data_IF_605702801645
#
_entry.id   IF_605702801645
#
_cell.length_a   1.000
_cell.length_b   1.000
_cell.length_c   1.000
_cell.angle_alpha   90.00
_cell.angle_beta   90.00
_cell.angle_gamma   90.00
#
_symmetry.space_group_name_H-M   'P 1'
#
loop_
_entity.id
_entity.type
_entity.pdbx_description
1 polymer ?
#
# COMPACT_ATOMS: atom_id res chain seq x y z
N UNK A 1 25.55 44.30 -26.91
CA UNK A 1 25.86 42.89 -27.26
C UNK A 1 26.45 41.67 -26.77
N UNK A 2 27.06 42.12 -25.60
CA UNK A 2 27.88 40.78 -24.57
C UNK A 2 26.40 40.02 -23.56
N UNK A 3 25.93 40.04 -23.71
CA UNK A 3 24.44 39.95 -22.45
C UNK A 3 24.11 38.76 -22.85
N UNK A 4 23.77 38.95 -24.35
CA UNK A 4 23.07 37.84 -25.16
C UNK A 4 23.79 36.27 -24.84
N UNK A 5 25.17 36.06 -24.59
CA UNK A 5 25.83 35.03 -25.08
C UNK A 5 25.88 34.19 -23.08
N UNK A 6 25.63 35.07 -22.68
CA UNK A 6 26.07 34.39 -21.19
C UNK A 6 24.72 34.09 -21.30
N UNK A 7 23.82 34.53 -21.64
CA UNK A 7 22.63 33.92 -20.99
C UNK A 7 22.21 32.24 -21.59
N UNK A 8 22.48 32.10 -22.87
CA UNK A 8 22.56 30.98 -23.32
C UNK A 8 23.13 29.48 -22.73
N UNK A 9 24.82 30.68 -22.06
CA UNK A 9 25.51 29.74 -21.37
C UNK A 9 25.12 28.95 -20.35
N UNK A 10 24.50 29.55 -19.39
CA UNK A 10 23.76 29.63 -18.26
C UNK A 10 22.49 28.61 -18.30
N UNK A 11 21.86 29.09 -19.50
CA UNK A 11 20.99 27.79 -19.70
C UNK A 11 21.68 26.50 -20.53
N UNK A 12 22.43 26.59 -20.61
CA UNK A 12 23.19 25.04 -21.10
C UNK A 12 23.35 24.34 -20.45
N UNK A 13 23.96 25.13 -18.98
CA UNK A 13 24.69 24.51 -17.77
C UNK A 13 23.66 24.28 -17.44
N UNK A 14 22.30 24.79 -16.84
CA UNK A 14 21.33 24.45 -15.98
C UNK A 14 20.41 23.20 -16.41
N UNK A 15 20.00 23.02 -18.25
CA UNK A 15 20.13 21.78 -18.58
C UNK A 15 20.90 20.87 -18.92
N UNK A 16 22.01 20.65 -18.49
CA UNK A 16 23.09 19.45 -18.15
C UNK A 16 23.26 19.42 -17.00
N UNK A 17 22.87 20.34 -16.17
CA UNK A 17 22.97 19.78 -14.61
C UNK A 17 21.38 19.51 -14.12
N UNK A 18 20.02 19.56 -14.83
CA UNK A 18 19.08 19.02 -14.96
C UNK A 18 19.05 17.43 -15.39
N UNK A 19 19.67 17.15 -16.79
CA UNK A 19 19.65 15.78 -16.62
C UNK A 19 21.06 15.57 -16.47
N UNK A 20 21.75 15.60 -15.07
CA UNK A 20 22.77 14.81 -14.44
C UNK A 20 21.75 14.66 -13.21
N UNK A 21 20.89 15.45 -12.66
CA UNK A 21 19.84 14.98 -11.63
C UNK A 21 19.18 14.24 -12.14
N UNK A 22 18.60 14.15 -12.96
CA UNK A 22 17.43 12.96 -13.29
C UNK A 22 18.24 11.31 -13.10
N UNK A 23 18.10 11.71 -11.22
CA UNK A 23 18.39 10.25 -10.88
C UNK A 23 18.18 8.80 -11.72
N UNK A 24 18.79 7.98 -11.77
CA UNK A 24 18.55 6.98 -12.69
C UNK A 24 18.01 5.75 -11.75
N UNK A 25 16.75 6.43 -11.44
CA UNK A 25 15.75 5.46 -10.92
C UNK A 25 14.89 4.90 -11.99
N UNK A 26 15.26 4.40 -13.07
CA UNK A 26 14.36 3.87 -13.97
C UNK A 26 13.64 2.92 -13.40
N UNK A 27 12.41 3.39 -13.30
CA UNK A 27 11.08 2.55 -13.44
C UNK A 27 11.25 1.13 -13.32
N UNK A 28 11.93 0.31 -12.68
CA UNK A 28 11.87 -1.27 -11.96
C UNK A 28 10.32 -1.30 -11.88
N UNK A 29 9.83 -2.08 -12.76
CA UNK A 29 8.35 -2.77 -12.44
C UNK A 29 8.50 -4.06 -11.28
N UNK A 30 7.44 -3.98 -10.02
CA UNK A 30 8.02 -4.64 -9.10
C UNK A 30 8.48 -6.18 -9.61
N UNK A 31 9.32 -7.02 -9.31
CA UNK A 31 9.39 -8.46 -9.36
C UNK A 31 8.56 -9.40 -8.67
N UNK A 32 7.43 -9.94 -9.44
CA UNK A 32 6.65 -10.59 -9.02
C UNK A 32 6.87 -12.15 -9.29
N UNK A 33 6.26 -12.86 -7.88
CA UNK A 33 6.90 -14.36 -7.97
C UNK A 33 5.40 -14.64 -8.59
N UNK A 34 5.08 -15.52 -9.10
CA UNK A 34 3.93 -16.40 -10.03
C UNK A 34 3.80 -17.46 -9.51
N UNK A 35 4.75 -18.33 -8.45
CA UNK A 35 4.72 -19.45 -8.34
C UNK A 35 3.99 -19.86 -6.38
N UNK A 36 3.25 -18.37 -6.28
CA UNK A 36 3.07 -19.08 -4.54
C UNK A 36 1.48 -19.92 -4.95
N UNK A 37 1.29 -20.66 -3.62
CA UNK A 37 0.30 -21.75 -4.10
C UNK A 37 -0.94 -21.37 -3.42
N UNK A 38 -1.90 -21.99 -3.44
CA UNK A 38 -3.42 -21.45 -2.90
C UNK A 38 -3.04 -22.07 -1.16
N UNK A 39 -2.90 -22.90 -0.96
CA UNK A 39 -2.44 -23.53 0.36
C UNK A 39 -1.54 -21.78 1.12
N UNK A 40 -0.85 -21.27 0.61
CA UNK A 40 0.20 -20.17 1.40
C UNK A 40 -1.31 -19.00 1.48
N UNK A 41 -1.67 -18.56 0.11
CA UNK A 41 -2.89 -17.76 -0.11
C UNK A 41 -4.16 -17.63 0.97
N UNK A 42 -4.41 -19.26 1.22
CA UNK A 42 -5.65 -19.78 2.33
C UNK A 42 -4.75 -19.38 3.71
N UNK A 43 -3.48 -19.77 3.84
CA UNK A 43 -3.20 -19.51 5.33
C UNK A 43 -3.22 -18.12 5.50
N UNK A 44 -2.54 -17.40 4.61
CA UNK A 44 -2.61 -15.41 4.28
C UNK A 44 -3.95 -15.27 5.22
N UNK A 45 -5.34 -15.79 4.36
CA UNK A 45 -6.50 -15.94 4.66
C UNK A 45 -6.91 -15.95 6.15
N UNK A 46 -6.43 -16.68 6.68
CA UNK A 46 -7.05 -17.43 8.11
C UNK A 46 -5.91 -16.29 9.03
N UNK A 47 -4.69 -16.11 8.50
CA UNK A 47 -3.85 -14.84 9.08
C UNK A 47 -4.39 -13.47 9.54
N UNK A 48 -5.23 -13.45 7.97
CA UNK A 48 -6.05 -12.02 8.07
C UNK A 48 -7.44 -11.90 9.10
N UNK A 49 -8.11 -12.89 9.02
CA UNK A 49 -9.32 -13.03 9.51
C UNK A 49 -8.61 -12.91 11.59
N UNK A 50 -7.71 -14.29 11.60
CA UNK A 50 -7.57 -13.75 13.32
C UNK A 50 -6.97 -12.41 13.65
N UNK A 51 -6.37 -11.32 12.87
CA UNK A 51 -5.93 -10.30 12.90
C UNK A 51 -7.08 -9.34 13.38
N UNK A 52 -7.60 -9.47 12.41
CA UNK A 52 -9.00 -9.03 12.26
C UNK A 52 -10.02 -8.93 13.46
N UNK A 53 -10.09 -10.22 14.37
CA UNK A 53 -10.98 -10.15 15.44
C UNK A 53 -10.01 -9.54 16.39
N UNK A 54 -9.06 -9.89 16.75
CA UNK A 54 -7.71 -9.76 17.77
C UNK A 54 -8.11 -8.02 17.59
N UNK A 55 -8.43 -6.84 16.51
CA UNK A 55 -8.09 -5.16 16.33
C UNK A 55 -9.68 -5.25 16.94
N UNK A 56 -10.51 -6.15 16.31
CA UNK A 56 -12.27 -5.79 17.40
C UNK A 56 -12.20 -6.33 18.91
N UNK A 57 -11.46 -7.43 18.96
CA UNK A 57 -10.91 -7.13 21.02
C UNK A 57 -10.51 -6.22 21.56
N UNK A 58 -9.24 -5.83 20.95
CA UNK A 58 -9.02 -4.44 20.96
C UNK A 58 -9.82 -3.03 20.96
N UNK A 59 -10.69 -2.91 20.14
CA UNK A 59 -11.71 -2.14 20.28
C UNK A 59 -12.76 -2.30 21.42
N UNK A 60 -13.21 -3.31 21.82
CA UNK A 60 -13.87 -3.54 22.79
C UNK A 60 -13.45 -3.09 24.22
N UNK A 61 -11.99 -3.35 24.03
CA UNK A 61 -11.15 -3.31 25.53
C UNK A 61 -10.86 -1.78 25.73
N UNK A 62 -10.53 -0.80 24.81
CA UNK A 62 -10.12 0.87 24.38
C UNK A 62 -11.53 1.05 25.04
N UNK A 63 -12.45 0.32 24.34
CA UNK A 63 -13.85 0.90 24.61
C UNK A 63 -14.68 1.20 26.55
N UNK A 64 -14.04 -0.16 27.27
CA UNK A 64 -14.15 -0.46 28.15
C UNK A 64 -13.23 0.52 29.48
N UNK A 65 -12.08 0.78 28.56
CA UNK A 65 -10.69 2.01 29.08
C UNK A 65 -11.08 3.68 28.96
N UNK A 66 -12.49 3.45 27.88
CA UNK A 66 -12.63 5.11 27.69
C UNK A 66 -11.59 5.55 26.57
N UNK A 67 -10.39 5.12 26.12
CA UNK A 67 -9.69 5.00 25.00
C UNK A 67 -9.71 5.53 23.69
N UNK A 68 -10.13 7.10 23.70
CA UNK A 68 -10.68 7.20 22.12
C UNK A 68 -10.09 7.18 21.24
N UNK A 69 -8.65 7.12 21.59
CA UNK A 69 -7.68 7.10 20.08
C UNK A 69 -7.38 5.88 20.14
N UNK A 70 -6.99 4.27 21.01
CA UNK A 70 -7.10 3.46 20.67
C UNK A 70 -8.44 2.37 20.16
N UNK A 71 -9.75 3.51 20.11
CA UNK A 71 -10.93 2.95 19.59
C UNK A 71 -10.60 3.21 18.21
N UNK A 72 -10.23 4.13 17.98
CA UNK A 72 -10.28 4.85 16.76
C UNK A 72 -8.98 4.05 15.97
N UNK A 73 -7.66 3.63 16.27
CA UNK A 73 -7.05 2.81 15.63
C UNK A 73 -7.08 1.81 15.18
N UNK A 74 -8.02 0.95 16.21
CA UNK A 74 -8.44 -0.63 16.29
C UNK A 74 -9.44 -0.41 15.00
N UNK A 75 -10.72 0.36 15.00
CA UNK A 75 -11.40 0.18 13.76
C UNK A 75 -11.07 0.88 12.84
N UNK A 76 -9.97 1.51 12.62
CA UNK A 76 -9.28 1.76 11.16
C UNK A 76 -8.43 0.45 10.57
N UNK A 77 -7.44 0.08 11.65
CA UNK A 77 -6.74 -1.63 11.11
C UNK A 77 -7.81 -2.56 10.63
N UNK A 78 -9.01 -2.81 11.92
CA UNK A 78 -10.30 -3.65 11.42
C UNK A 78 -10.49 -3.53 10.25
N UNK A 79 -10.95 -1.98 9.58
CA UNK A 79 -11.98 -1.71 8.55
C UNK A 79 -10.39 -2.34 7.15
N UNK A 80 -9.33 -1.88 7.16
CA UNK A 80 -8.24 -1.98 6.40
C UNK A 80 -8.34 -3.65 5.82
N UNK A 81 -8.47 -4.75 7.09
CA UNK A 81 -8.73 -5.82 6.95
C UNK A 81 -9.63 -6.54 6.25
N UNK A 82 -11.22 -5.87 6.94
CA UNK A 82 -11.91 -6.45 5.39
C UNK A 82 -11.81 -6.29 4.17
N UNK A 83 -10.65 -5.62 3.80
CA UNK A 83 -10.61 -5.25 2.34
C UNK A 83 -9.67 -6.53 1.96
N UNK A 84 -8.47 -6.38 2.92
CA UNK A 84 -7.57 -7.53 2.50
C UNK A 84 -8.14 -8.78 2.25
N UNK A 85 -9.07 -9.34 3.45
CA UNK A 85 -9.81 -10.62 3.47
C UNK A 85 -10.27 -10.72 1.72
N UNK A 86 -11.55 -9.60 2.20
CA UNK A 86 -12.20 -9.81 0.69
C UNK A 86 -11.40 -10.04 -0.39
N UNK A 87 -10.18 -9.56 -0.79
CA UNK A 87 -9.33 -9.92 -1.73
C UNK A 87 -8.93 -10.91 -2.07
N UNK A 88 -8.79 -11.73 -1.13
CA UNK A 88 -7.97 -12.78 -0.67
C UNK A 88 -9.19 -14.16 -0.94
N UNK A 89 -10.18 -13.71 -0.69
CA UNK A 89 -11.80 -14.58 -0.26
C UNK A 89 -12.00 -14.54 -2.31
N UNK A 90 -11.83 -13.51 -2.82
CA UNK A 90 -12.04 -13.25 -4.61
C UNK A 90 -10.95 -14.09 -5.06
N UNK A 91 -9.59 -14.07 -4.76
CA UNK A 91 -8.73 -14.83 -4.81
C UNK A 91 -8.65 -15.96 -5.18
N UNK A 92 -9.29 -16.49 -3.96
CA UNK A 92 -9.49 -18.06 -4.12
C UNK A 92 -10.59 -18.92 -4.65
N UNK A 93 -11.90 -17.62 -5.42
CA UNK A 93 -12.72 -17.65 -6.20
C UNK A 93 -14.00 -18.45 -4.91
N UNK A 94 -13.87 -17.58 -3.94
CA UNK A 94 -14.97 -17.74 -2.79
C UNK A 94 -16.54 -17.62 -3.58
N UNK A 95 -17.46 -18.49 -3.73
CA UNK A 95 -18.51 -18.35 -3.73
C UNK A 95 -19.69 -17.19 -3.02
N UNK A 96 -20.30 -15.85 -3.75
CA UNK A 96 -20.34 -14.88 -3.50
C UNK A 96 -19.52 -13.72 -3.26
N UNK A 97 -18.34 -13.85 -3.85
CA UNK A 97 -17.33 -12.65 -3.78
C UNK A 97 -16.97 -12.84 -5.28
N UNK A 98 -18.06 -11.87 -5.79
CA UNK A 98 -17.86 -11.44 -7.32
C UNK A 98 -16.69 -10.49 -7.90
N UNK A 99 -16.25 -9.53 -7.15
CA UNK A 99 -15.68 -8.45 -7.60
C UNK A 99 -15.13 -8.07 -5.83
N UNK A 100 -13.33 -7.96 -6.02
CA UNK A 100 -12.76 -7.52 -4.69
C UNK A 100 -13.23 -6.25 -3.99
N UNK A 101 -13.17 -5.20 -4.92
CA UNK A 101 -13.51 -4.10 -5.02
C UNK A 101 -14.89 -3.20 -4.42
N UNK A 102 -15.87 -3.99 -4.59
CA UNK A 102 -17.49 -3.60 -4.63
C UNK A 102 -18.22 -4.39 -3.18
#
# INVERSE_FOLDING_TARGET
MKDAELQVGVCFLYLRLSQMFMGTEGGREPVRSYDRSWTEIEEMLNKAVARREQWKKWFEQCSKDGDRDGMKEAARNHKALDGVIKTLRWTLGEEGVDHPLD
#
